data_IF_814738721177
#
_entry.id   IF_814738721177
#
_cell.length_a   1.000
_cell.length_b   1.000
_cell.length_c   1.000
_cell.angle_alpha   90.00
_cell.angle_beta   90.00
_cell.angle_gamma   90.00
#
_symmetry.space_group_name_H-M   'P 1'
#
loop_
_entity.id
_entity.type
_entity.pdbx_description
1 polymer ?
#
# COMPACT_ATOMS: atom_id res chain seq x y z
N UNK A 1 10.21 -35.77 46.15
CA UNK A 1 9.53 -35.83 45.20
C UNK A 1 8.99 -34.11 44.17
N UNK A 2 9.82 -34.06 43.34
CA UNK A 2 9.63 -32.70 42.60
C UNK A 2 8.79 -32.84 41.51
N UNK A 3 7.61 -32.18 41.41
CA UNK A 3 6.76 -32.32 40.30
C UNK A 3 6.90 -31.65 39.07
N UNK A 4 7.09 -32.64 37.94
CA UNK A 4 7.36 -32.16 36.98
C UNK A 4 6.89 -31.37 36.19
N UNK A 5 8.10 -29.79 35.79
CA UNK A 5 7.37 -28.86 34.85
C UNK A 5 6.78 -29.07 34.13
N UNK A 6 5.33 -28.35 33.95
CA UNK A 6 5.02 -28.54 32.51
C UNK A 6 5.44 -27.76 31.79
N UNK A 7 5.89 -28.40 30.08
CA UNK A 7 6.25 -27.28 29.44
C UNK A 7 5.34 -26.07 29.44
N UNK A 8 5.52 -25.04 29.47
CA UNK A 8 4.92 -23.77 29.14
C UNK A 8 5.12 -24.25 27.35
N UNK A 9 3.95 -24.45 27.00
CA UNK A 9 3.19 -24.07 25.39
C UNK A 9 4.01 -22.15 25.26
N UNK A 10 4.73 -22.22 24.05
CA UNK A 10 5.07 -21.24 23.54
C UNK A 10 3.88 -19.99 23.72
N UNK A 11 3.82 -18.81 24.47
CA UNK A 11 3.34 -17.80 24.18
C UNK A 11 2.66 -17.34 22.94
N UNK A 12 1.69 -17.69 22.92
CA UNK A 12 0.86 -17.24 20.90
C UNK A 12 1.46 -15.20 21.32
N UNK A 13 2.51 -15.70 19.69
CA UNK A 13 2.83 -14.31 19.77
C UNK A 13 1.94 -13.48 20.10
N UNK A 14 2.39 -12.19 20.09
CA UNK A 14 1.15 -11.08 20.77
C UNK A 14 0.94 -10.06 18.85
N UNK A 15 -0.41 -10.42 18.75
CA UNK A 15 -0.31 -9.49 17.77
C UNK A 15 0.15 -7.91 17.47
N UNK A 16 1.04 -7.65 16.42
CA UNK A 16 1.89 -6.36 16.58
C UNK A 16 0.75 -5.44 16.48
N UNK A 17 0.65 -4.25 17.34
CA UNK A 17 -0.68 -3.51 17.41
C UNK A 17 -0.57 -2.61 16.15
N UNK A 18 0.83 -2.39 16.32
CA UNK A 18 1.65 -0.93 15.12
C UNK A 18 1.11 -1.27 13.57
N UNK A 19 1.32 -2.44 13.58
CA UNK A 19 0.97 -3.24 11.70
C UNK A 19 -0.62 -2.75 11.51
N UNK A 20 -1.11 -2.91 12.47
CA UNK A 20 -2.67 -2.80 12.48
C UNK A 20 -3.24 -1.44 12.68
N UNK A 21 -2.46 -0.81 13.67
CA UNK A 21 -2.55 0.83 13.25
C UNK A 21 -2.11 1.82 12.11
N UNK A 22 -1.14 0.82 11.61
CA UNK A 22 -0.05 2.10 10.85
C UNK A 22 -1.10 0.97 9.13
N UNK A 23 -1.41 0.21 8.91
CA UNK A 23 -2.78 -0.33 7.75
C UNK A 23 -3.93 0.38 8.42
N UNK A 24 -4.72 0.68 9.28
CA UNK A 24 -5.64 1.52 9.23
C UNK A 24 -5.54 3.40 9.11
N UNK A 25 -4.47 3.73 9.82
CA UNK A 25 -4.07 5.06 8.98
C UNK A 25 -3.28 4.92 7.65
N UNK A 26 -3.16 4.46 6.79
CA UNK A 26 -2.86 4.07 5.66
C UNK A 26 -3.85 4.02 4.96
N UNK A 27 -5.15 3.49 5.49
CA UNK A 27 -6.29 3.28 4.77
C UNK A 27 -7.46 4.66 5.01
N UNK A 28 -6.73 5.31 6.49
CA UNK A 28 -7.87 6.78 6.38
C UNK A 28 -7.85 7.71 5.55
N UNK A 29 -6.33 7.26 4.94
CA UNK A 29 -5.75 8.57 3.87
C UNK A 29 -6.73 8.14 3.07
N UNK A 30 -6.75 6.65 2.45
CA UNK A 30 -7.30 6.87 0.97
C UNK A 30 -8.76 7.19 0.93
N UNK A 31 -9.08 7.01 2.00
CA UNK A 31 -10.55 6.80 2.51
C UNK A 31 -11.62 8.12 2.45
N UNK A 32 -10.37 9.18 2.21
CA UNK A 32 -10.95 10.57 2.02
C UNK A 32 -10.00 11.26 3.30
N UNK A 33 -9.63 11.48 4.24
CA UNK A 33 -8.92 12.33 5.06
C UNK A 33 -7.74 13.34 4.53
N UNK A 34 -7.61 13.08 3.13
CA UNK A 34 -6.54 13.87 2.53
C UNK A 34 -7.74 15.16 1.99
N UNK A 35 -8.98 14.78 1.63
CA UNK A 35 -9.97 15.67 0.82
C UNK A 35 -10.61 16.24 2.43
N UNK A 36 -11.00 15.84 3.51
CA UNK A 36 -11.06 16.89 4.80
C UNK A 36 -9.71 17.77 5.01
N UNK A 37 -8.94 17.14 5.04
CA UNK A 37 -7.91 17.85 5.24
C UNK A 37 -7.44 19.20 4.33
N UNK A 38 -7.12 19.00 2.87
CA UNK A 38 -7.51 20.24 2.24
C UNK A 38 -8.54 20.93 2.03
N UNK A 39 -9.50 20.94 2.49
CA UNK A 39 -11.10 21.05 2.39
C UNK A 39 -10.87 22.29 3.89
N UNK A 40 -10.45 22.09 4.88
CA UNK A 40 -9.72 22.80 6.32
C UNK A 40 -8.83 23.93 6.28
N UNK A 41 -7.67 23.44 5.69
CA UNK A 41 -6.98 24.05 4.69
C UNK A 41 -7.11 25.02 4.34
N UNK A 42 -8.01 25.31 3.23
CA UNK A 42 -8.38 26.28 1.98
C UNK A 42 -9.71 26.98 2.86
N UNK A 43 -10.08 26.46 3.87
CA UNK A 43 -11.57 27.02 4.72
C UNK A 43 -10.66 28.24 5.74
N UNK A 44 -9.81 28.08 6.37
CA UNK A 44 -9.15 28.49 7.94
C UNK A 44 -7.80 29.08 7.26
N UNK A 45 -7.26 28.57 6.28
CA UNK A 45 -6.10 28.67 6.22
C UNK A 45 -5.48 29.23 4.51
N UNK A 46 -6.20 30.26 3.91
CA UNK A 46 -6.42 29.94 2.47
C UNK A 46 -5.09 30.79 1.64
N UNK A 47 -4.43 32.03 2.33
CA UNK A 47 -3.31 32.77 2.37
C UNK A 47 -1.80 32.21 2.93
N UNK A 48 -2.38 31.15 4.31
CA UNK A 48 -1.02 30.49 4.37
C UNK A 48 -0.15 29.80 2.98
N UNK A 49 0.96 30.27 3.64
CA UNK A 49 2.23 29.67 2.51
C UNK A 49 2.57 27.89 3.44
N UNK A 50 2.16 28.12 4.46
CA UNK A 50 2.65 26.78 5.34
C UNK A 50 1.28 26.05 4.65
N UNK A 51 -0.01 26.06 4.77
CA UNK A 51 -1.24 25.53 4.67
C UNK A 51 -0.91 24.98 2.94
N UNK A 52 -0.68 26.14 1.87
CA UNK A 52 -0.15 25.51 0.54
C UNK A 52 0.88 24.44 0.28
N UNK A 53 1.91 24.25 1.30
CA UNK A 53 2.87 23.59 1.29
C UNK A 53 2.33 22.21 1.39
N UNK A 54 1.37 21.76 3.19
CA UNK A 54 0.83 20.90 3.52
C UNK A 54 -0.08 20.36 2.12
N UNK A 55 -1.24 20.81 1.69
CA UNK A 55 -1.80 20.52 0.98
C UNK A 55 -1.20 20.12 -0.73
N UNK A 56 -0.15 20.25 -1.10
CA UNK A 56 0.87 19.78 -1.98
C UNK A 56 1.31 18.35 -1.50
N UNK A 57 1.38 18.42 -0.25
CA UNK A 57 1.89 16.83 0.01
C UNK A 57 0.78 16.11 0.18
N UNK A 58 -1.09 16.56 -0.14
CA UNK A 58 -1.80 15.86 0.18
C UNK A 58 -2.52 15.48 -1.37
N UNK A 59 -1.53 15.53 -2.09
CA UNK A 59 -1.57 15.61 -3.45
C UNK A 59 -0.76 15.02 -4.39
N UNK A 60 -1.07 14.14 -5.41
CA UNK A 60 -0.14 13.27 -5.97
C UNK A 60 1.20 13.93 -7.18
N UNK A 61 2.14 13.96 -7.06
CA UNK A 61 3.05 14.50 -8.48
C UNK A 61 2.34 14.43 -9.53
N UNK A 62 2.55 14.92 -10.28
CA UNK A 62 1.93 15.04 -11.89
C UNK A 62 3.05 14.22 -12.59
N UNK A 63 4.28 13.98 -12.20
CA UNK A 63 4.99 12.76 -13.05
C UNK A 63 6.42 13.03 -12.25
N UNK A 64 7.20 13.75 -11.99
CA UNK A 64 8.99 13.45 -11.17
C UNK A 64 8.65 13.79 -9.91
N UNK A 65 9.17 13.07 -8.93
CA UNK A 65 9.26 13.74 -7.51
C UNK A 65 8.24 12.74 -6.41
N UNK A 66 8.21 13.23 -5.44
CA UNK A 66 7.63 12.36 -4.39
C UNK A 66 6.75 12.90 -3.58
N UNK A 67 5.55 13.10 -2.44
CA UNK A 67 4.86 13.62 -2.09
C UNK A 67 4.00 12.83 -0.76
N UNK A 68 3.79 12.97 0.36
CA UNK A 68 3.53 12.42 0.89
C UNK A 68 2.32 11.37 0.54
N UNK A 69 1.35 11.98 0.06
CA UNK A 69 0.12 11.22 -0.45
C UNK A 69 0.67 10.20 -1.73
N UNK A 70 2.28 10.36 -2.24
CA UNK A 70 2.43 9.15 -3.04
C UNK A 70 2.75 7.67 -2.47
N UNK A 71 3.37 8.17 -1.03
CA UNK A 71 3.68 6.79 0.08
C UNK A 71 2.49 5.91 0.48
N UNK A 72 1.42 6.77 0.60
CA UNK A 72 0.06 5.56 0.80
C UNK A 72 0.15 4.04 0.09
N UNK A 73 0.14 4.05 -1.21
CA UNK A 73 -0.35 2.94 -1.84
C UNK A 73 0.87 1.86 -2.06
N UNK A 74 2.40 2.41 -1.94
CA UNK A 74 3.44 1.19 -1.65
C UNK A 74 3.51 0.69 -0.36
N UNK A 75 2.78 1.99 0.84
CA UNK A 75 2.85 1.41 1.55
C UNK A 75 2.18 0.24 2.04
N UNK A 76 0.64 0.32 1.87
CA UNK A 76 -0.08 -1.04 1.22
C UNK A 76 0.69 -1.90 1.15
N UNK A 77 1.30 -2.05 0.13
CA UNK A 77 1.69 -3.09 -1.02
C UNK A 77 2.89 -3.70 0.56
N UNK A 78 3.85 -2.82 1.02
CA UNK A 78 4.78 -2.95 2.13
C UNK A 78 4.31 -3.73 3.34
N UNK A 79 3.04 -3.31 4.15
CA UNK A 79 2.59 -3.74 5.19
C UNK A 79 1.60 -5.55 4.48
N UNK A 80 1.32 -5.78 3.26
CA UNK A 80 1.05 -6.83 3.20
C UNK A 80 1.91 -8.08 3.01
N UNK A 81 3.37 -7.43 2.56
CA UNK A 81 4.27 -8.19 2.30
C UNK A 81 5.07 -8.42 3.49
N UNK A 82 4.88 -7.38 4.55
CA UNK A 82 5.26 -7.71 6.50
C UNK A 82 4.37 -9.35 6.80
N UNK A 83 3.06 -8.15 6.39
CA UNK A 83 1.92 -9.24 7.10
C UNK A 83 1.57 -11.53 6.58
N UNK A 84 2.45 -10.95 5.62
CA UNK A 84 3.39 -12.39 4.89
C UNK A 84 4.10 -13.55 5.58
N UNK A 85 4.64 -12.36 5.76
CA UNK A 85 6.44 -12.89 6.56
C UNK A 85 5.84 -13.38 7.88
N UNK A 86 5.14 -12.77 8.40
CA UNK A 86 4.30 -13.38 9.74
C UNK A 86 3.16 -14.41 9.74
N UNK A 87 2.17 -14.25 8.96
CA UNK A 87 1.30 -15.52 8.90
C UNK A 87 2.01 -16.72 8.09
N UNK A 88 2.69 -16.86 6.71
CA UNK A 88 2.98 -17.81 6.06
C UNK A 88 3.96 -18.95 6.89
N UNK A 89 4.81 -18.79 7.50
CA UNK A 89 5.54 -19.99 8.17
C UNK A 89 4.43 -20.89 9.41
N UNK A 90 3.75 -19.91 10.06
CA UNK A 90 2.39 -20.44 10.59
C UNK A 90 0.87 -21.39 10.08
N UNK A 91 0.99 -20.65 8.63
CA UNK A 91 0.47 -21.47 8.04
C UNK A 91 0.67 -23.00 7.47
N UNK A 92 2.24 -22.96 6.46
CA UNK A 92 2.81 -23.63 6.21
C UNK A 92 3.28 -25.24 7.55
N UNK A 93 3.45 -24.73 8.49
CA UNK A 93 3.06 -25.53 9.54
C UNK A 93 1.82 -26.52 9.70
N UNK A 94 0.91 -25.46 9.71
CA UNK A 94 -0.72 -26.39 9.64
C UNK A 94 -0.96 -27.09 8.74
N UNK A 95 -1.07 -26.68 7.36
CA UNK A 95 -1.57 -26.88 6.41
C UNK A 95 -0.84 -27.41 5.13
N UNK A 96 1.04 -27.20 5.46
CA UNK A 96 1.93 -27.31 4.10
C UNK A 96 2.22 -26.28 3.40
N UNK A 97 3.29 -26.11 2.46
CA UNK A 97 3.50 -25.42 1.54
C UNK A 97 2.80 -25.22 0.44
N UNK A 98 1.71 -26.43 -0.49
CA UNK A 98 1.21 -26.51 -1.30
C UNK A 98 0.04 -25.91 -0.82
N UNK A 99 -1.13 -25.78 0.49
CA UNK A 99 -1.99 -25.12 0.85
C UNK A 99 -1.75 -23.74 1.22
N UNK A 100 -0.45 -23.67 1.66
CA UNK A 100 -0.36 -21.80 1.18
C UNK A 100 -0.12 -21.22 0.36
N UNK A 101 0.68 -21.93 -0.77
CA UNK A 101 0.78 -21.34 -2.17
C UNK A 101 -0.66 -21.20 -2.88
N UNK A 102 -1.21 -22.15 -2.63
CA UNK A 102 -2.49 -21.98 -2.90
C UNK A 102 -3.80 -20.99 -2.55
N UNK A 103 -3.74 -20.87 -0.89
CA UNK A 103 -4.19 -19.95 -0.66
C UNK A 103 -3.56 -18.48 -0.67
N UNK A 104 -2.64 -18.23 -1.19
CA UNK A 104 -2.14 -16.97 -1.64
C UNK A 104 -2.43 -16.71 -3.30
N UNK A 105 -2.61 -17.81 -4.15
CA UNK A 105 -3.29 -17.67 -4.94
C UNK A 105 -4.82 -17.36 -4.91
N UNK A 106 -5.50 -17.77 -4.53
CA UNK A 106 -7.01 -17.86 -4.09
C UNK A 106 -7.42 -15.90 -3.97
N UNK A 107 -6.33 -15.56 -2.92
CA UNK A 107 -6.55 -14.43 -2.56
C UNK A 107 -6.42 -13.31 -3.43
N UNK A 108 -5.35 -13.53 -4.43
CA UNK A 108 -4.95 -12.57 -5.16
C UNK A 108 -6.03 -12.45 -6.36
N UNK A 109 -6.35 -13.96 -6.66
CA UNK A 109 -7.70 -14.12 -7.68
C UNK A 109 -8.93 -13.16 -7.20
N UNK A 110 -9.43 -13.05 -5.62
CA UNK A 110 -10.49 -12.71 -5.03
C UNK A 110 -10.32 -11.25 -5.05
N UNK A 111 -8.94 -10.36 -4.59
CA UNK A 111 -8.45 -8.93 -4.60
C UNK A 111 -8.33 -8.63 -6.31
N UNK A 112 -8.25 -9.55 -7.43
CA UNK A 112 -8.28 -9.58 -8.49
C UNK A 112 -10.00 -8.71 -8.95
N UNK A 113 -10.75 -9.98 -8.95
CA UNK A 113 -11.84 -9.53 -9.45
C UNK A 113 -13.03 -8.87 -8.49
N UNK A 114 -12.38 -8.50 -7.49
CA UNK A 114 -12.83 -7.62 -6.49
C UNK A 114 -12.23 -6.21 -7.25
N UNK A 115 -11.17 -6.14 -7.74
CA UNK A 115 -10.50 -4.71 -8.30
C UNK A 115 -11.39 -4.56 -9.57
N UNK A 116 -11.73 -5.22 -10.20
CA UNK A 116 -12.94 -5.22 -11.67
C UNK A 116 -13.78 -5.22 -11.57
N UNK A 117 -14.73 -5.45 -10.65
CA UNK A 117 -15.82 -5.18 -9.88
C UNK A 117 -15.90 -3.53 -9.47
N UNK A 118 -14.70 -3.09 -8.25
CA UNK A 118 -14.45 -1.51 -8.25
C UNK A 118 -14.70 -0.87 -9.42
N UNK A 119 -14.00 -1.11 -10.35
CA UNK A 119 -14.01 -0.74 -11.82
C UNK A 119 -15.38 -0.48 -12.98
N UNK A 120 -15.91 -0.97 -12.33
CA UNK A 120 -17.71 -1.09 -13.00
C UNK A 120 -17.61 -2.26 -14.01
N UNK A 121 -16.30 -3.28 -13.90
CA UNK A 121 -16.82 -4.15 -14.83
C UNK A 121 -17.40 -5.41 -15.26
N UNK A 122 -18.50 -5.46 -14.24
CA UNK A 122 -20.03 -5.94 -14.10
C UNK A 122 -20.95 -5.36 -15.08
N UNK A 123 -21.08 -3.77 -15.28
CA UNK A 123 -21.77 -2.93 -15.82
C UNK A 123 -21.46 -2.84 -17.16
N UNK A 124 -20.03 -2.30 -17.42
CA UNK A 124 -19.57 -2.60 -19.17
C UNK A 124 -19.15 -3.73 -19.79
N UNK A 125 -19.19 -2.99 -21.01
CA UNK A 125 -18.90 -4.15 -21.93
C UNK A 125 -17.36 -4.55 -21.69
N UNK A 126 -17.18 -6.00 -22.49
CA UNK A 126 -16.17 -6.07 -22.54
C UNK A 126 -14.89 -5.22 -23.03
N UNK A 127 -14.92 -4.60 -23.68
CA UNK A 127 -13.82 -3.45 -24.17
C UNK A 127 -13.37 -2.30 -23.19
N UNK A 128 -14.92 -2.00 -22.20
CA UNK A 128 -14.48 -1.01 -20.91
C UNK A 128 -14.56 -1.42 -19.85
N UNK A 129 -13.80 -2.54 -19.80
CA UNK A 129 -13.18 -3.52 -18.47
C UNK A 129 -11.91 -3.13 -18.18
N UNK A 130 -11.61 -2.15 -17.12
CA UNK A 130 -10.41 -1.93 -16.79
C UNK A 130 -9.53 -2.87 -15.62
N UNK A 131 -8.96 -3.85 -16.42
CA UNK A 131 -8.19 -5.33 -16.42
C UNK A 131 -6.96 -5.02 -14.98
N UNK A 132 -6.18 -3.75 -14.88
CA UNK A 132 -5.48 -2.80 -14.43
C UNK A 132 -5.76 -2.34 -13.32
N UNK A 133 -5.77 -2.17 -11.93
CA UNK A 133 -6.16 -1.36 -10.92
C UNK A 133 -5.73 -1.79 -9.15
N UNK A 134 -5.88 -0.89 -8.46
CA UNK A 134 -4.84 -0.89 -7.65
C UNK A 134 -5.30 -2.25 -6.34
N UNK A 135 -6.36 -2.65 -6.84
CA UNK A 135 -6.82 -4.39 -5.92
C UNK A 135 -5.90 -5.50 -6.73
N UNK A 136 -5.68 -5.26 -7.70
CA UNK A 136 -5.56 -6.37 -8.53
C UNK A 136 -3.65 -6.60 -8.22
N UNK A 137 -3.14 -4.85 -8.48
CA UNK A 137 -1.51 -5.02 -8.19
C UNK A 137 -1.33 -5.69 -6.98
N UNK A 138 -2.04 -4.80 -5.50
CA UNK A 138 -1.98 -6.06 -4.21
C UNK A 138 -1.60 -7.08 -4.91
N UNK A 139 -3.18 -7.46 -4.68
CA UNK A 139 -3.48 -9.16 -5.25
C UNK A 139 -2.05 -9.80 -5.98
N UNK A 140 -2.02 -9.24 -6.74
CA UNK A 140 -0.65 -9.96 -7.90
C UNK A 140 0.76 -9.82 -7.15
N UNK A 141 0.93 -8.22 -6.57
CA UNK A 141 2.49 -8.44 -6.10
C UNK A 141 2.62 -9.18 -4.58
N UNK A 142 1.45 -8.92 -4.01
CA UNK A 142 1.44 -9.50 -2.44
C UNK A 142 1.83 -11.81 -2.81
N UNK A 143 0.75 -11.93 -3.60
CA UNK A 143 1.33 -12.86 -3.95
C UNK A 143 2.21 -13.56 -4.24
N UNK A 144 3.03 -13.03 -5.70
CA UNK A 144 4.07 -13.00 -5.79
C UNK A 144 5.38 -13.16 -4.58
N UNK A 145 5.19 -11.95 -4.08
CA UNK A 145 6.33 -11.72 -3.01
C UNK A 145 5.79 -12.85 -1.76
N UNK A 146 4.73 -14.02 -1.54
CA UNK A 146 5.02 -15.30 -1.08
C UNK A 146 5.21 -15.58 -1.16
N UNK A 147 4.71 -16.35 -2.75
CA UNK A 147 5.41 -17.33 -2.98
C UNK A 147 6.90 -17.67 -3.40
N UNK A 148 7.48 -15.99 -3.48
CA UNK A 148 9.04 -16.33 -3.38
C UNK A 148 9.36 -16.09 -1.94
N UNK A 149 8.81 -15.64 -0.96
CA UNK A 149 9.14 -15.99 0.29
C UNK A 149 8.84 -17.49 0.93
N UNK A 150 8.09 -18.33 0.07
CA UNK A 150 7.82 -19.94 0.63
C UNK A 150 9.16 -20.68 -0.21
N UNK A 151 9.62 -19.91 -1.30
CA UNK A 151 10.56 -20.95 -2.14
C UNK A 151 12.21 -20.36 -1.61
N UNK A 152 12.47 -19.19 -1.15
CA UNK A 152 13.34 -18.28 -1.18
C UNK A 152 13.68 -18.08 0.40
N UNK A 153 15.09 -18.24 0.37
CA UNK A 153 16.03 -17.75 2.15
C UNK A 153 15.95 -15.97 1.78
N UNK A 154 16.25 -15.45 2.80
CA UNK A 154 16.46 -13.88 2.94
C UNK A 154 17.63 -13.28 1.73
N UNK A 155 18.58 -13.87 1.77
CA UNK A 155 19.40 -13.74 0.74
C UNK A 155 18.87 -14.06 -1.31
N UNK A 156 18.12 -14.86 -1.03
CA UNK A 156 17.28 -15.22 -2.41
C UNK A 156 16.85 -13.93 -2.37
N UNK A 157 15.46 -13.61 -1.87
CA UNK A 157 14.98 -12.65 -2.01
C UNK A 157 15.86 -11.01 -2.02
N UNK A 158 16.70 -11.15 -1.45
CA UNK A 158 17.33 -9.92 -1.34
C UNK A 158 17.92 -9.65 -3.10
N UNK A 159 18.20 -10.84 -3.26
CA UNK A 159 19.02 -10.86 -4.91
C UNK A 159 17.87 -10.82 -5.92
N UNK A 160 16.88 -11.26 -5.59
CA UNK A 160 15.42 -11.35 -6.74
C UNK A 160 14.96 -9.73 -6.86
N UNK A 161 14.88 -9.21 -5.21
CA UNK A 161 14.74 -7.72 -5.55
C UNK A 161 15.64 -6.47 -6.29
N UNK A 162 16.81 -6.87 -6.29
CA UNK A 162 18.13 -6.26 -6.91
C UNK A 162 17.45 -6.42 -8.35
N UNK A 163 17.32 -7.60 -8.75
CA UNK A 163 17.59 -8.27 -10.11
C UNK A 163 16.07 -7.51 -10.95
N UNK A 164 14.92 -7.50 -10.07
CA UNK A 164 13.65 -6.87 -10.45
C UNK A 164 14.09 -5.29 -10.25
N UNK A 165 14.46 -4.54 -9.46
CA UNK A 165 14.94 -3.01 -9.40
C UNK A 165 16.12 -2.43 -10.56
N UNK A 166 16.56 -3.61 -10.80
CA UNK A 166 17.84 -3.42 -12.06
C UNK A 166 17.33 -3.68 -13.39
N UNK A 167 16.69 -4.94 -13.23
CA UNK A 167 16.26 -5.07 -14.07
C UNK A 167 14.80 -4.25 -15.39
N UNK A 168 13.97 -3.90 -14.00
CA UNK A 168 13.08 -2.96 -14.74
C UNK A 168 13.98 -1.55 -14.88
N UNK A 169 14.89 -1.35 -14.55
CA UNK A 169 15.36 0.24 -14.91
C UNK A 169 16.33 0.10 -16.10
N UNK A 170 16.71 -1.10 -16.32
CA UNK A 170 17.33 -1.78 -17.38
C UNK A 170 16.77 -1.58 -18.69
N UNK A 171 15.18 -2.32 -18.75
CA UNK A 171 14.41 -1.89 -19.66
C UNK A 171 14.06 -0.68 -20.19
N UNK A 172 14.33 0.28 -19.03
CA UNK A 172 14.10 1.69 -20.03
C UNK A 172 15.48 2.33 -20.94
N UNK A 173 16.38 2.30 -20.18
CA UNK A 173 17.42 2.35 -21.17
C UNK A 173 18.18 1.88 -21.86
N UNK A 174 17.58 0.16 -22.36
CA UNK A 174 18.19 -0.84 -23.11
C UNK A 174 17.40 -0.83 -24.20
N UNK A 175 15.60 -1.08 -23.59
CA UNK A 175 14.64 -1.04 -24.68
C UNK A 175 13.77 0.40 -25.16
N UNK A 176 13.92 0.29 -27.03
CA UNK A 176 13.46 1.90 -27.01
C UNK A 176 11.69 1.57 -27.29
N UNK A 177 11.08 2.69 -27.12
CA UNK A 177 9.50 2.23 -27.30
C UNK A 177 9.54 2.29 -29.13
N UNK A 178 8.90 1.12 -29.64
CA UNK A 178 8.74 0.69 -31.22
C UNK A 178 8.40 1.52 -32.13
N UNK A 179 7.40 2.34 -31.33
CA UNK A 179 6.33 3.20 -32.10
C UNK A 179 7.16 4.33 -32.52
N UNK A 180 8.15 4.99 -31.63
CA UNK A 180 8.68 6.23 -31.76
C UNK A 180 10.30 6.12 -31.53
N UNK A 181 10.55 5.06 -31.34
CA UNK A 181 12.20 4.95 -30.91
C UNK A 181 12.89 5.58 -29.86
N UNK A 182 11.97 6.39 -28.80
CA UNK A 182 12.11 7.07 -27.42
C UNK A 182 12.91 5.99 -26.43
N UNK A 183 13.61 6.67 -25.65
CA UNK A 183 13.88 5.43 -24.84
C UNK A 183 13.78 6.55 -23.25
N UNK A 184 13.67 6.43 -22.10
CA UNK A 184 13.23 7.10 -21.22
C UNK A 184 12.28 7.01 -20.95
N UNK A 185 11.73 8.25 -19.56
CA UNK A 185 10.66 8.23 -18.93
C UNK A 185 9.50 9.20 -19.38
N UNK A 186 9.01 9.82 -20.21
CA UNK A 186 8.25 10.32 -20.28
C UNK A 186 7.03 10.04 -20.20
N UNK A 187 6.11 10.66 -20.03
CA UNK A 187 4.79 10.18 -19.72
C UNK A 187 4.24 10.18 -21.03
N UNK A 188 3.43 8.86 -20.96
CA UNK A 188 2.92 8.67 -22.33
C UNK A 188 3.62 8.09 -23.34
N UNK A 189 5.43 7.89 -23.60
CA UNK A 189 6.20 7.48 -24.48
C UNK A 189 7.26 6.69 -23.58
N UNK A 190 7.16 5.80 -23.11
CA UNK A 190 8.29 5.07 -22.62
C UNK A 190 7.61 3.79 -22.44
N UNK A 191 8.36 2.88 -22.61
CA UNK A 191 7.97 1.21 -22.51
C UNK A 191 7.21 0.57 -21.72
N UNK A 192 7.14 1.28 -20.49
CA UNK A 192 6.01 0.51 -20.07
C UNK A 192 4.62 1.04 -20.06
N UNK A 193 4.39 2.19 -20.84
CA UNK A 193 3.63 2.83 -21.70
C UNK A 193 2.52 2.18 -22.46
N UNK A 194 4.61 1.99 -23.45
CA UNK A 194 4.05 0.88 -24.35
C UNK A 194 3.07 0.05 -24.41
N UNK A 195 4.25 -0.79 -23.51
CA UNK A 195 3.36 -2.42 -23.07
C UNK A 195 2.29 -2.41 -22.59
N UNK A 196 1.60 -1.57 -21.95
CA UNK A 196 0.47 -1.61 -21.50
C UNK A 196 -0.72 -1.36 -22.64
N UNK A 197 -0.54 -0.35 -23.53
CA UNK A 197 -1.15 -0.17 -24.48
C UNK A 197 -1.33 -1.34 -25.52
N UNK A 198 -0.56 -1.92 -25.88
CA UNK A 198 -0.22 -3.33 -26.72
C UNK A 198 -1.11 -4.42 -26.39
N UNK A 199 -0.57 -4.89 -24.80
CA UNK A 199 -0.94 -6.36 -24.58
C UNK A 199 -2.52 -5.89 -23.91
N UNK A 200 -2.74 -4.94 -22.97
CA UNK A 200 -3.55 -4.54 -22.11
C UNK A 200 -5.06 -4.34 -22.67
N UNK A 201 -5.73 -5.89 -22.64
CA UNK A 201 -7.02 -5.43 -23.05
C UNK A 201 -8.43 -4.44 -22.33
N UNK A 202 -9.00 -3.99 -23.24
CA UNK A 202 -10.44 -2.74 -22.64
C UNK A 202 -9.52 -2.05 -22.12
N UNK A 203 -10.10 -0.93 -20.95
CA UNK A 203 -9.69 0.02 -21.00
C UNK A 203 -8.95 0.35 -20.24
N UNK A 204 -7.76 1.66 -20.41
CA UNK A 204 -6.90 1.87 -19.64
C UNK A 204 -7.25 3.44 -18.74
N UNK A 205 -6.40 3.40 -17.98
CA UNK A 205 -6.76 4.81 -16.94
C UNK A 205 -7.03 6.06 -17.59
N UNK A 206 -5.81 6.16 -18.21
CA UNK A 206 -5.31 7.24 -18.99
C UNK A 206 -5.12 7.25 -20.48
N UNK A 207 -6.15 6.63 -20.70
CA UNK A 207 -6.71 5.92 -22.69
C UNK A 207 -5.18 5.27 -23.37
N UNK A 208 -4.31 5.57 -23.10
CA UNK A 208 -3.05 4.97 -23.36
C UNK A 208 -2.43 4.13 -22.79
N UNK A 209 -2.20 4.59 -21.30
CA UNK A 209 -1.33 3.48 -20.49
C UNK A 209 -2.17 3.68 -19.00
N UNK A 210 -2.01 2.37 -18.45
CA UNK A 210 -2.24 2.71 -17.06
C UNK A 210 -1.36 3.17 -15.35
N UNK A 211 -1.40 3.82 -14.73
CA UNK A 211 -0.38 3.80 -13.21
C UNK A 211 -0.10 2.60 -12.95
N UNK A 212 -1.36 1.73 -13.03
CA UNK A 212 -0.91 0.00 -12.31
C UNK A 212 -0.78 -0.80 -12.94
N UNK A 213 0.09 -0.30 -14.64
CA UNK A 213 0.17 -1.02 -15.92
C UNK A 213 0.87 -2.66 -15.10
N UNK A 214 1.47 -3.39 -16.32
CA UNK A 214 1.82 -4.58 -16.53
C UNK A 214 3.61 -4.72 -16.09
N UNK A 215 3.85 -3.93 -16.75
CA UNK A 215 5.68 -3.99 -16.44
C UNK A 215 5.39 -3.35 -15.13
N UNK A 216 5.06 -2.18 -14.77
CA UNK A 216 5.19 -1.18 -12.95
C UNK A 216 4.52 -2.68 -12.23
N UNK A 217 3.87 -3.89 -12.50
CA UNK A 217 4.19 -4.17 -11.12
C UNK A 217 4.99 -5.60 -10.99
N UNK A 218 6.02 -5.11 -11.76
CA UNK A 218 7.49 -5.83 -11.61
C UNK A 218 7.97 -5.73 -10.39
N UNK A 219 8.66 -3.81 -10.66
CA UNK A 219 8.66 -3.18 -9.45
C UNK A 219 8.26 -3.29 -7.83
N UNK A 220 6.66 -3.88 -8.51
CA UNK A 220 5.91 -3.56 -7.42
C UNK A 220 5.95 -4.94 -6.41
N UNK A 221 5.89 -6.13 -6.89
CA UNK A 221 6.58 -7.13 -6.60
C UNK A 221 7.67 -6.85 -5.80
N UNK A 222 8.64 -5.59 -5.95
CA UNK A 222 9.92 -5.31 -5.13
C UNK A 222 9.29 -5.01 -3.65
N UNK A 223 8.66 -3.95 -4.15
CA UNK A 223 8.08 -3.39 -3.02
C UNK A 223 7.03 -4.42 -1.99
N UNK A 224 6.53 -5.04 -2.14
CA UNK A 224 5.94 -6.63 -1.32
C UNK A 224 7.23 -7.22 -0.50
N UNK A 225 8.31 -7.87 -1.73
CA UNK A 225 9.16 -7.97 -1.14
C UNK A 225 10.08 -7.14 0.26
N UNK A 226 10.03 -6.29 0.30
CA UNK A 226 11.30 -5.68 0.82
C UNK A 226 10.15 -5.34 1.96
N UNK A 227 9.03 -5.65 2.21
CA UNK A 227 7.92 -5.75 3.07
C UNK A 227 8.24 -7.08 3.49
N UNK A 228 8.44 -8.11 2.88
CA UNK A 228 8.71 -9.68 4.02
C UNK A 228 10.00 -9.59 3.98
N UNK A 229 10.90 -9.03 3.77
CA UNK A 229 12.12 -9.02 4.56
C UNK A 229 12.23 -8.07 5.62
N UNK A 230 11.20 -6.96 5.50
CA UNK A 230 11.25 -6.05 6.91
C UNK A 230 10.58 -6.82 8.26
N UNK A 231 9.63 -7.57 7.51
CA UNK A 231 8.72 -8.83 8.58
C UNK A 231 9.74 -9.81 8.91
N UNK A 232 10.59 -10.20 8.41
CA UNK A 232 11.41 -11.34 8.81
C UNK A 232 12.10 -10.78 9.93
N UNK A 233 13.46 -9.07 9.41
CA UNK A 233 13.57 -8.75 10.40
C UNK A 233 12.83 -8.39 11.95
N UNK A 234 11.69 -8.40 11.93
CA UNK A 234 11.21 -8.08 13.05
C UNK A 234 10.99 -9.44 13.78
N UNK A 235 10.71 -10.51 13.18
CA UNK A 235 10.59 -11.68 13.68
C UNK A 235 12.07 -12.57 14.21
N UNK A 236 13.43 -11.72 13.86
CA UNK A 236 14.51 -12.12 14.28
C UNK A 236 15.27 -11.01 14.47
N UNK A 237 15.05 -10.02 15.08
CA UNK A 237 15.88 -8.85 15.57
C UNK A 237 16.19 -9.14 17.36
N UNK A 238 15.12 -10.06 17.81
CA UNK A 238 15.73 -10.45 19.08
C UNK A 238 14.63 -9.58 20.52
N UNK A 239 15.04 -7.93 20.10
CA UNK A 239 14.36 -7.49 21.06
C UNK A 239 13.91 -6.36 20.43
N UNK A 240 12.95 -5.33 21.01
CA UNK A 240 11.99 -4.69 20.36
C UNK A 240 12.51 -2.94 19.95
N UNK A 241 14.02 -2.77 20.29
CA UNK A 241 14.84 -1.47 20.35
C UNK A 241 15.69 -2.10 19.02
N UNK A 242 16.51 -3.18 18.52
CA UNK A 242 16.79 -3.87 17.58
C UNK A 242 16.07 -3.73 16.00
N UNK A 243 14.61 -4.18 16.70
CA UNK A 243 13.54 -3.44 15.82
C UNK A 243 13.33 -2.09 15.01
N UNK A 244 13.42 -1.39 16.09
CA UNK A 244 13.07 0.00 15.87
C UNK A 244 14.20 0.29 14.97
N UNK A 245 15.44 0.10 15.76
CA UNK A 245 16.93 0.38 14.86
C UNK A 245 16.97 -0.21 13.85
N UNK A 246 16.72 -1.26 13.36
CA UNK A 246 16.83 -1.78 12.12
C UNK A 246 16.04 -1.82 11.25
N UNK A 247 14.65 -1.01 11.66
CA UNK A 247 13.64 -0.75 10.65
C UNK A 247 14.11 0.53 10.33
N UNK A 248 14.46 1.56 11.12
CA UNK A 248 14.77 3.45 11.01
C UNK A 248 16.19 2.95 9.79
N UNK A 249 17.08 2.40 10.42
CA UNK A 249 18.37 2.96 9.60
C UNK A 249 18.23 1.97 8.24
N UNK A 250 17.85 0.64 8.10
CA UNK A 250 17.39 0.07 6.94
C UNK A 250 16.40 1.31 5.95
N UNK A 251 15.52 1.52 6.42
CA UNK A 251 14.40 2.88 5.73
C UNK A 251 15.29 4.01 5.27
N UNK A 252 16.25 4.37 6.43
CA UNK A 252 16.43 5.88 5.63
C UNK A 252 17.90 5.55 4.59
N UNK A 253 18.19 4.60 4.58
CA UNK A 253 19.07 3.85 3.97
C UNK A 253 18.67 3.35 2.53
N UNK A 254 17.65 3.54 2.28
CA UNK A 254 16.78 2.89 1.56
C UNK A 254 16.34 4.13 0.54
N UNK A 255 15.73 5.42 2.03
CA UNK A 255 15.08 6.39 0.98
C UNK A 255 16.58 7.09 0.39
N UNK A 256 17.53 7.20 1.04
CA UNK A 256 18.88 7.96 0.70
C UNK A 256 19.13 7.39 -0.89
N UNK A 257 19.05 5.70 -0.97
CA UNK A 257 19.49 5.19 -1.94
C UNK A 257 18.77 5.41 -3.29
N UNK A 258 17.34 5.76 -2.92
CA UNK A 258 16.33 5.67 -4.04
C UNK A 258 16.57 7.72 -4.83
N UNK A 259 16.61 8.33 -3.85
CA UNK A 259 17.11 9.48 -4.14
C UNK A 259 18.69 9.68 -4.59
N UNK A 260 19.94 9.31 -4.40
CA UNK A 260 20.84 8.83 -4.87
C UNK A 260 20.94 8.54 -6.32
N UNK A 261 19.36 7.72 -6.84
CA UNK A 261 19.54 6.95 -8.15
C UNK A 261 18.52 7.96 -8.61
N UNK A 262 18.09 8.68 -7.92
CA UNK A 262 16.78 10.00 -8.81
C UNK A 262 17.28 10.32 -9.65
N UNK A 263 18.48 11.16 -9.68
CA UNK A 263 19.30 11.47 -10.94
C UNK A 263 19.38 10.78 -12.46
N UNK A 264 19.33 9.66 -12.29
CA UNK A 264 19.88 8.63 -13.32
C UNK A 264 18.19 7.76 -14.11
N UNK A 265 17.64 7.44 -12.59
CA UNK A 265 16.06 6.87 -12.48
C UNK A 265 15.43 7.25 -12.12
N UNK A 266 14.33 8.78 -12.49
CA UNK A 266 13.61 9.19 -11.33
C UNK A 266 12.27 8.80 -11.04
N UNK A 267 12.45 9.44 -9.76
CA UNK A 267 11.45 8.93 -9.00
C UNK A 267 10.15 9.23 -9.49
N UNK A 268 9.30 8.22 -9.81
CA UNK A 268 7.56 8.15 -10.55
C UNK A 268 7.30 7.23 -10.57
N UNK A 269 6.12 7.27 -9.50
CA UNK A 269 4.86 6.45 -9.12
C UNK A 269 4.36 6.11 -10.10
N UNK A 270 4.13 6.58 -11.23
CA UNK A 270 2.91 6.38 -11.71
C UNK A 270 3.25 5.14 -13.17
N UNK A 271 4.91 4.98 -13.02
CA UNK A 271 5.37 3.65 -13.79
C UNK A 271 6.21 3.57 -12.84
N UNK A 272 6.13 3.51 -10.99
CA UNK A 272 6.89 2.91 -10.31
C UNK A 272 7.70 2.40 -10.60
N UNK A 273 8.80 3.35 -10.90
CA UNK A 273 10.21 3.42 -11.17
C UNK A 273 11.16 2.63 -9.81
N UNK A 274 12.30 2.30 -10.26
CA UNK A 274 12.84 1.62 -8.80
C UNK A 274 13.69 1.95 -8.19
N UNK A 275 13.99 3.51 -8.15
CA UNK A 275 13.86 5.05 -7.04
C UNK A 275 12.60 4.46 -6.75
N UNK A 276 11.63 4.81 -7.26
CA UNK A 276 10.50 5.91 -6.09
C UNK A 276 10.11 4.12 -5.15
N UNK A 277 10.28 2.61 -5.99
CA UNK A 277 10.62 1.53 -4.97
C UNK A 277 11.19 1.86 -3.72
N UNK A 278 12.32 2.26 -3.69
CA UNK A 278 13.63 2.24 -3.24
C UNK A 278 13.25 3.57 -1.37
N UNK A 279 12.33 4.65 -2.52
CA UNK A 279 12.27 5.86 -1.59
C UNK A 279 10.78 5.78 -0.48
N UNK A 280 9.85 4.88 -1.28
CA UNK A 280 8.33 4.35 -0.86
C UNK A 280 8.60 3.37 0.30
N UNK A 281 9.11 2.66 -0.11
CA UNK A 281 9.90 1.25 1.18
C UNK A 281 10.66 1.72 1.83
N UNK A 282 11.35 2.98 2.17
CA UNK A 282 12.15 3.32 3.01
C UNK A 282 11.25 4.34 3.88
N UNK A 283 10.76 4.92 3.60
CA UNK A 283 9.44 5.83 4.09
C UNK A 283 8.42 5.28 4.95
N UNK A 284 8.18 3.67 4.12
CA UNK A 284 7.13 2.92 4.30
C UNK A 284 8.13 2.20 5.85
N UNK A 285 9.54 1.88 6.23
CA UNK A 285 10.13 1.23 7.05
C UNK A 285 10.13 2.14 8.40
N UNK A 286 10.40 3.38 7.91
CA UNK A 286 10.25 4.54 8.88
C UNK A 286 8.93 4.65 9.62
N UNK A 287 8.20 4.99 9.24
CA UNK A 287 6.66 5.06 9.27
C UNK A 287 6.42 3.86 10.46
N UNK A 288 6.75 2.75 9.91
CA UNK A 288 6.56 1.52 10.95
C UNK A 288 7.50 1.20 12.20
N UNK A 289 8.65 1.67 11.68
CA UNK A 289 9.37 1.98 13.38
C UNK A 289 9.26 3.07 14.28
N UNK A 290 8.45 3.86 13.59
CA UNK A 290 7.43 4.67 14.73
C UNK A 290 6.75 4.48 14.98
N UNK A 291 5.84 3.94 14.42
CA UNK A 291 4.47 3.20 15.33
C UNK A 291 4.57 2.04 16.08
N UNK A 292 5.81 1.32 15.69
CA UNK A 292 6.20 0.12 16.42
C UNK A 292 6.79 0.73 17.76
N UNK A 293 7.26 1.63 17.64
CA UNK A 293 8.41 2.39 18.99
C UNK A 293 7.26 2.91 19.73
N UNK A 294 6.60 3.82 19.34
CA UNK A 294 4.61 4.55 20.08
C UNK A 294 4.13 3.28 20.73
N UNK A 295 3.45 2.49 19.84
CA UNK A 295 2.54 1.62 20.44
C UNK A 295 3.38 0.29 21.14
N UNK A 296 3.70 -0.37 20.44
CA UNK A 296 4.47 -1.90 20.86
C UNK A 296 5.71 -1.72 21.66
N UNK A 297 6.81 -0.83 21.81
CA UNK A 297 7.75 -0.39 22.85
C UNK A 297 7.05 0.47 24.17
N UNK A 298 6.76 1.60 23.59
CA UNK A 298 5.98 2.52 24.57
C UNK A 298 4.70 2.39 25.03
N UNK A 299 4.01 1.31 24.97
CA UNK A 299 3.07 1.11 24.98
C UNK A 299 1.77 2.33 24.97
N UNK A 300 1.95 3.55 23.83
CA UNK A 300 1.46 4.65 24.06
C UNK A 300 -0.10 4.18 22.70
N UNK A 301 -0.65 3.26 23.07
CA UNK A 301 -2.25 2.67 21.96
C UNK A 301 -2.76 3.91 21.99
N UNK A 302 -3.63 4.28 22.64
CA UNK A 302 -4.94 4.89 23.05
C UNK A 302 -5.55 5.86 21.39
N UNK A 303 -4.44 6.45 21.24
CA UNK A 303 -4.48 7.35 20.42
C UNK A 303 -4.31 6.63 18.74
N UNK A 304 -4.39 5.26 18.48
CA UNK A 304 -4.51 4.49 17.30
C UNK A 304 -5.67 3.80 17.07
N UNK A 305 -6.51 4.04 18.27
CA UNK A 305 -7.81 3.52 17.88
C UNK A 305 -8.65 3.62 17.15
N UNK A 306 -9.13 4.68 16.34
CA UNK A 306 -9.58 5.20 15.17
C UNK A 306 -9.61 4.33 14.18
N UNK A 307 -7.93 4.19 14.47
CA UNK A 307 -6.99 3.95 12.87
C UNK A 307 -7.38 1.91 13.29
N UNK A 308 -7.27 1.47 14.00
CA UNK A 308 -8.09 -0.07 14.41
C UNK A 308 -9.09 -0.23 14.02
N UNK A 309 -10.00 0.03 14.44
CA UNK A 309 -11.08 0.03 13.22
C UNK A 309 -10.97 0.17 11.71
N UNK A 310 -10.70 1.33 10.98
CA UNK A 310 -10.33 1.10 9.99
C UNK A 310 -9.40 -0.64 9.22
N UNK A 311 -8.31 -0.65 10.28
CA UNK A 311 -7.41 -1.43 10.02
C UNK A 311 -7.98 -2.99 9.96
N UNK A 312 -9.24 -3.08 11.00
CA UNK A 312 -9.84 -4.03 11.01
C UNK A 312 -10.67 -4.39 9.72
N UNK A 313 -11.02 -3.83 8.70
CA UNK A 313 -11.50 -3.67 7.67
C UNK A 313 -11.29 -3.20 6.53
N UNK A 314 -10.18 -2.98 6.10
CA UNK A 314 -9.68 -2.24 4.58
C UNK A 314 -10.31 -2.51 3.54
N UNK A 315 -9.96 -3.65 3.11
CA UNK A 315 -10.77 -3.77 2.05
C UNK A 315 -12.27 -3.70 1.88
N UNK A 316 -13.16 -3.72 2.89
CA UNK A 316 -14.20 -3.61 2.80
C UNK A 316 -14.96 -2.35 2.80
N UNK A 317 -14.10 -1.45 3.80
CA UNK A 317 -14.15 0.02 3.44
C UNK A 317 -13.54 0.69 2.43
N UNK A 318 -12.76 0.08 1.67
CA UNK A 318 -12.45 0.51 0.24
C UNK A 318 -13.14 0.48 -0.97
N UNK A 319 -13.84 -0.85 -0.33
CA UNK A 319 -14.78 -1.51 -1.78
C UNK A 319 -16.44 0.07 -1.26
N UNK A 320 -16.61 0.28 -0.20
CA UNK A 320 -17.85 1.17 -0.05
C UNK A 320 -18.10 2.14 -0.37
N UNK A 321 -16.38 2.92 0.31
CA UNK A 321 -15.77 4.25 -0.57
C UNK A 321 -16.18 4.40 -1.55
N UNK A 322 -15.51 3.72 -2.53
CA UNK A 322 -15.11 3.36 -4.41
C UNK A 322 -17.30 3.30 -4.53
N UNK A 323 -18.24 3.05 -3.93
CA UNK A 323 -19.77 3.03 -4.21
C UNK A 323 -19.91 4.35 -3.59
N UNK A 324 -19.18 5.41 -3.52
CA UNK A 324 -19.47 6.51 -2.74
C UNK A 324 -20.79 6.78 -1.92
N UNK A 325 -20.50 5.61 -1.08
CA UNK A 325 -21.57 5.17 -0.35
C UNK A 325 -21.49 6.58 1.09
N UNK A 326 -20.39 7.07 1.39
CA UNK A 326 -19.91 7.77 2.66
C UNK A 326 -19.83 9.03 1.85
N UNK A 327 -19.90 9.39 1.00
CA UNK A 327 -19.55 10.72 -0.18
C UNK A 327 -20.74 10.51 -0.33
N UNK A 328 -22.08 10.31 -0.48
CA UNK A 328 -23.64 10.59 -0.25
C UNK A 328 -24.32 10.43 0.99
N UNK A 329 -23.55 10.02 2.00
CA UNK A 329 -24.03 10.18 3.11
C UNK A 329 -23.75 11.49 3.96
N UNK A 330 -22.34 12.10 3.88
CA UNK A 330 -21.52 13.32 4.10
C UNK A 330 -22.94 14.17 3.36
N UNK A 331 -22.70 14.21 1.74
CA UNK A 331 -23.46 15.11 1.27
C UNK A 331 -24.96 15.12 1.81
N UNK A 332 -25.60 14.49 2.28
CA UNK A 332 -27.08 14.20 2.89
C UNK A 332 -26.90 15.13 4.59
N UNK A 333 -25.93 14.77 5.51
CA UNK A 333 -25.67 15.61 6.38
C UNK A 333 -24.92 16.98 6.22
N UNK A 334 -24.41 17.37 5.26
CA UNK A 334 -23.71 18.35 5.27
C UNK A 334 -24.84 19.49 4.64
N UNK A 335 -26.07 18.93 3.55
CA UNK A 335 -26.61 19.32 3.15
C UNK A 335 -26.53 20.91 2.50
N UNK A 336 -27.20 21.70 2.49
CA UNK A 336 -27.14 23.03 1.57
C UNK A 336 -26.30 24.04 2.52
N UNK A 337 -25.49 23.60 4.01
CA UNK A 337 -24.55 24.47 4.54
C UNK A 337 -23.11 23.98 3.91
N UNK A 338 -23.17 23.12 3.22
CA UNK A 338 -21.42 22.90 2.17
C UNK A 338 -21.81 23.81 1.01
N UNK A 339 -22.67 24.47 0.94
CA UNK A 339 -22.80 25.78 -0.55
C UNK A 339 -22.80 27.05 0.36
N UNK A 340 -21.87 27.93 -0.47
CA UNK A 340 -20.94 27.41 -1.36
C UNK A 340 -19.55 27.44 -0.95
N UNK A 341 -19.62 26.69 0.39
CA UNK A 341 -17.87 26.56 0.30
C UNK A 341 -17.14 25.28 -0.16
N UNK A 342 -18.55 24.24 0.10
CA UNK A 342 -17.89 22.73 -0.16
C UNK A 342 -17.52 21.74 0.82
N UNK A 343 -16.73 22.46 2.36
CA UNK A 343 -15.53 22.26 3.29
C UNK A 343 -16.33 20.96 4.27
N UNK A 344 -17.57 21.45 4.42
CA UNK A 344 -18.40 20.74 5.38
C UNK A 344 -18.83 18.85 4.41
N UNK A 345 -18.46 18.30 3.67
CA UNK A 345 -19.02 17.86 3.02
C UNK A 345 -17.67 16.10 3.00
N UNK A 346 -17.00 16.29 3.08
CA UNK A 346 -15.55 16.40 3.13
C UNK A 346 -15.60 15.78 4.84
N UNK A 347 -15.54 16.47 5.57
CA UNK A 347 -15.58 16.49 6.97
C UNK A 347 -16.84 15.03 7.72
N UNK A 348 -17.87 15.82 6.69
CA UNK A 348 -19.08 14.74 7.01
C UNK A 348 -18.88 13.54 6.69
N UNK A 349 -18.25 13.16 5.37
CA UNK A 349 -17.96 12.06 4.42
C UNK A 349 -17.06 11.62 5.50
N UNK A 350 -15.98 11.90 6.20
CA UNK A 350 -14.85 11.10 6.96
C UNK A 350 -15.44 10.93 8.50
N UNK A 351 -16.13 11.70 8.98
CA UNK A 351 -17.25 11.45 10.26
C UNK A 351 -17.70 10.12 10.03
N UNK A 352 -18.57 9.92 8.95
CA UNK A 352 -19.60 8.55 8.95
C UNK A 352 -18.96 7.34 8.58
N UNK A 353 -17.50 7.17 8.02
CA UNK A 353 -16.97 6.39 7.91
C UNK A 353 -16.14 6.47 8.95
N UNK A 354 -15.81 6.97 9.75
CA UNK A 354 -15.44 6.52 11.09
C UNK A 354 -16.14 5.78 12.05
N UNK A 355 -17.36 6.50 12.27
CA UNK A 355 -18.63 6.25 12.77
C UNK A 355 -18.83 4.30 12.60
N UNK A 356 -19.08 4.33 11.09
CA UNK A 356 -19.32 3.06 10.70
C UNK A 356 -18.31 1.92 10.69
N UNK A 357 -16.69 2.14 10.90
CA UNK A 357 -15.88 1.28 11.13
C UNK A 357 -15.77 1.35 12.53
N UNK A 358 -16.52 2.23 13.37
CA UNK A 358 -16.37 2.24 14.76
C UNK A 358 -17.55 1.04 15.16
N UNK A 359 -18.60 1.35 14.59
CA UNK A 359 -19.76 0.31 14.49
C UNK A 359 -19.58 -1.15 14.26
N UNK A 360 -18.94 -1.35 12.77
CA UNK A 360 -18.26 -2.69 12.62
C UNK A 360 -17.08 -3.35 13.69
N UNK A 361 -16.14 -2.34 14.13
CA UNK A 361 -15.51 -3.17 15.24
C UNK A 361 -15.92 -3.48 16.46
N UNK A 362 -17.45 -3.15 17.21
CA UNK A 362 -18.09 -3.11 18.47
C UNK A 362 -18.57 -4.41 18.05
N UNK A 363 -19.14 -4.31 17.05
CA UNK A 363 -19.68 -6.00 16.53
C UNK A 363 -19.39 -7.21 16.40
N UNK A 364 -18.15 -6.91 16.28
CA UNK A 364 -17.14 -7.70 15.72
C UNK A 364 -16.91 -8.34 14.39
N UNK A 365 -17.47 -7.74 13.59
CA UNK A 365 -17.55 -7.60 12.38
C UNK A 365 -16.19 -7.59 11.56
N UNK A 366 -15.97 -8.71 11.21
CA UNK A 366 -14.20 -8.82 10.71
C UNK A 366 -14.39 -9.20 8.89
N UNK A 367 -14.45 -8.62 8.18
CA UNK A 367 -14.53 -8.85 6.79
C UNK A 367 -12.77 -9.20 6.29
N UNK A 368 -12.53 -10.39 6.25
CA UNK A 368 -10.94 -11.13 5.60
C UNK A 368 -11.42 -11.90 4.75
N UNK A 369 -10.20 -11.16 3.69
CA UNK A 369 -9.51 -11.78 2.13
C UNK A 369 -8.47 -11.90 2.37
#
# INVERSE_FOLDING_TARGET
>A
MTAPSVPQLPAKPSRIASLDALRGFDMFWILGLHEAMNALLHKFFPDSSCAKMLIAQFQHKDWAGFTFYDLIFPLFIFLAGISQAIALPRRVEREGKSAAAIHLLQRALILFLLGVFYNNGLTNGWDQIRWLGVLQRIGIASAAAGLLSLCLNTRGLIITTLALLIGYAALFYLVPVPTSGARGFEMGNNIANYVDSMVVPGRLHQKTWDPEGLLSTLPAIASAVLGVLAGRWIQTSGSPERTVLGLLTGGLVLVFAGWAWHPFFPVIKKIWTSSYVLVAAGWSAVLLALFYWVIDVKGWSSWSTPFLWIGANPIALYLLAGMQLFQKAGERIAGKASLPTGWLTPIATVTVLLLFARWLSREKIFIRI
#
